data_IF_549941896938
#
_entry.id   IF_549941896938
#
_cell.length_a   1.000
_cell.length_b   1.000
_cell.length_c   1.000
_cell.angle_alpha   90.00
_cell.angle_beta   90.00
_cell.angle_gamma   90.00
#
_symmetry.space_group_name_H-M   'P 1'
#
loop_
_entity.id
_entity.type
_entity.pdbx_description
1 polymer ?
#
# COMPACT_ATOMS: atom_id res chain seq x y z
N UNK A 1 5.25 -34.40 51.35
CA UNK A 1 4.51 -34.60 50.06
C UNK A 1 3.48 -33.56 49.80
N UNK A 2 3.23 -32.79 49.48
CA UNK A 2 2.34 -31.87 49.10
C UNK A 2 2.56 -30.83 48.22
N UNK A 3 1.95 -31.32 46.90
CA UNK A 3 1.91 -30.28 45.48
C UNK A 3 0.60 -31.51 44.68
N UNK A 4 -0.53 -30.83 44.90
CA UNK A 4 -1.49 -31.14 44.23
C UNK A 4 -2.62 -30.42 43.98
N UNK A 5 -2.52 -29.34 44.43
CA UNK A 5 -4.39 -28.62 44.65
C UNK A 5 -4.05 -27.15 43.80
N UNK A 6 -3.01 -27.12 43.35
CA UNK A 6 -2.79 -25.75 42.23
C UNK A 6 -2.51 -25.99 40.66
N UNK A 7 -2.80 -27.13 40.33
CA UNK A 7 -2.68 -27.38 38.86
C UNK A 7 -3.80 -26.64 38.33
N UNK A 8 -5.47 -26.59 38.92
CA UNK A 8 -6.18 -26.01 37.78
C UNK A 8 -6.44 -24.38 38.95
N UNK A 9 -5.52 -24.28 39.27
CA UNK A 9 -5.04 -22.67 39.26
C UNK A 9 -3.96 -22.00 38.27
N UNK A 10 -2.98 -22.98 37.87
CA UNK A 10 -2.31 -22.80 37.04
C UNK A 10 -2.92 -22.54 35.31
N UNK A 11 -3.68 -23.59 35.30
CA UNK A 11 -4.27 -23.60 33.82
C UNK A 11 -5.38 -22.15 33.90
N UNK A 12 -5.96 -21.80 34.78
CA UNK A 12 -7.26 -21.03 34.43
C UNK A 12 -6.24 -19.72 34.26
N UNK A 13 -4.58 -19.41 35.06
CA UNK A 13 -3.87 -17.75 35.04
C UNK A 13 -3.19 -18.06 33.42
N UNK A 14 -3.33 -18.90 32.97
CA UNK A 14 -2.49 -19.33 31.61
C UNK A 14 -3.65 -18.88 30.63
N UNK A 15 -4.91 -19.41 30.49
CA UNK A 15 -6.36 -18.91 29.68
C UNK A 15 -6.19 -17.34 29.45
N UNK A 16 -6.44 -16.71 31.26
CA UNK A 16 -6.18 -15.86 31.27
C UNK A 16 -5.03 -14.51 30.54
N UNK A 17 -3.86 -15.26 30.85
CA UNK A 17 -2.54 -14.31 30.02
C UNK A 17 -2.87 -15.02 28.52
N UNK A 18 -2.83 -15.43 28.06
CA UNK A 18 -3.30 -15.89 26.37
C UNK A 18 -4.15 -15.10 26.16
N UNK A 19 -5.28 -14.89 26.53
CA UNK A 19 -6.89 -13.72 26.28
C UNK A 19 -6.54 -12.46 26.08
N UNK A 20 -5.21 -12.12 27.42
CA UNK A 20 -4.77 -10.68 27.71
C UNK A 20 -3.53 -10.55 26.32
N UNK A 21 -3.21 -11.31 25.64
CA UNK A 21 -1.79 -11.22 24.83
C UNK A 21 -2.71 -10.96 23.51
N UNK A 22 -3.29 -11.80 23.17
CA UNK A 22 -4.23 -11.72 21.90
C UNK A 22 -4.89 -10.28 21.94
N UNK A 23 -5.55 -9.73 22.53
CA UNK A 23 -5.85 -9.02 23.08
C UNK A 23 -4.90 -7.81 22.48
N UNK A 24 -4.23 -7.72 23.37
CA UNK A 24 -2.97 -6.55 22.78
C UNK A 24 -2.19 -6.46 22.22
N UNK A 25 -1.70 -7.73 21.28
CA UNK A 25 -1.21 -8.01 19.71
C UNK A 25 -2.25 -7.24 18.71
N UNK A 26 -3.89 -7.92 18.45
CA UNK A 26 -5.02 -6.98 17.97
C UNK A 26 -4.82 -5.48 17.84
N UNK A 27 -4.83 -5.30 19.43
CA UNK A 27 -4.60 -3.72 19.42
C UNK A 27 -3.75 -3.15 19.09
N UNK A 28 -2.42 -3.73 18.95
CA UNK A 28 -0.98 -3.20 18.89
C UNK A 28 -0.31 -3.03 17.12
N UNK A 29 -0.56 -4.17 16.52
CA UNK A 29 -0.43 -4.55 15.53
C UNK A 29 -1.49 -4.58 14.59
N UNK A 30 -2.09 -5.40 14.86
CA UNK A 30 -3.61 -5.42 13.65
C UNK A 30 -4.47 -3.73 13.41
N UNK A 31 -4.26 -2.87 14.44
CA UNK A 31 -5.24 -1.77 14.25
C UNK A 31 -4.21 -0.89 13.89
N UNK A 32 -2.98 -1.08 13.54
CA UNK A 32 -1.99 0.12 12.43
C UNK A 32 -2.60 0.36 11.76
N UNK A 33 -2.90 2.11 11.15
CA UNK A 33 -2.97 2.23 9.93
C UNK A 33 -1.60 2.04 9.35
N UNK A 34 -2.08 0.86 7.51
CA UNK A 34 -0.97 0.54 6.84
C UNK A 34 -0.28 2.22 6.38
N UNK A 35 1.01 2.63 6.88
CA UNK A 35 1.61 3.51 6.40
C UNK A 35 1.26 3.90 4.53
N UNK A 36 0.52 5.01 4.04
CA UNK A 36 0.60 5.23 3.03
C UNK A 36 2.18 5.71 2.08
N UNK A 37 2.68 4.79 1.27
CA UNK A 37 3.84 4.54 0.68
C UNK A 37 3.66 6.44 0.11
N UNK A 38 4.45 7.22 0.48
CA UNK A 38 4.56 8.07 -0.69
C UNK A 38 5.06 8.02 -2.07
N UNK A 39 4.67 8.66 -3.18
CA UNK A 39 4.90 8.52 -3.86
C UNK A 39 6.02 9.59 -4.44
N UNK A 40 7.41 8.93 -5.51
CA UNK A 40 8.51 9.40 -5.77
C UNK A 40 8.49 10.37 -6.65
N UNK A 41 8.69 11.78 -6.83
CA UNK A 41 8.17 12.08 -8.33
C UNK A 41 9.34 11.79 -8.96
N UNK A 42 9.06 11.51 -10.36
CA UNK A 42 9.36 10.75 -11.90
C UNK A 42 9.65 12.41 -12.89
N UNK A 43 10.22 12.79 -13.36
CA UNK A 43 10.89 13.35 -14.32
C UNK A 43 10.24 12.82 -15.71
N UNK A 44 9.18 13.96 -16.65
CA UNK A 44 8.82 13.35 -17.73
C UNK A 44 8.76 13.75 -18.59
N UNK A 45 9.89 15.27 -18.83
CA UNK A 45 10.17 15.93 -19.83
C UNK A 45 9.47 16.61 -20.43
N UNK A 46 8.06 16.76 -19.92
CA UNK A 46 6.98 17.06 -20.66
C UNK A 46 7.20 18.04 -21.54
N UNK A 47 7.74 19.07 -21.23
CA UNK A 47 8.01 20.30 -22.18
C UNK A 47 8.59 19.30 -23.45
N UNK A 48 9.52 18.43 -23.45
CA UNK A 48 10.11 17.86 -24.85
C UNK A 48 9.04 17.15 -25.25
N UNK A 49 8.40 16.60 -24.49
CA UNK A 49 7.36 15.63 -24.45
C UNK A 49 6.00 16.50 -25.50
N UNK A 50 5.74 17.10 -25.39
CA UNK A 50 4.36 18.48 -25.86
C UNK A 50 5.36 18.79 -27.08
N UNK A 51 6.75 19.33 -27.25
CA UNK A 51 7.10 19.83 -28.71
C UNK A 51 6.98 18.57 -29.47
N UNK A 52 7.30 17.43 -29.02
CA UNK A 52 7.32 16.14 -30.22
C UNK A 52 6.05 15.82 -30.82
N UNK A 53 4.97 15.90 -29.29
CA UNK A 53 3.51 15.46 -30.03
C UNK A 53 3.22 17.01 -31.25
N UNK A 54 3.64 18.14 -30.95
CA UNK A 54 3.28 19.10 -31.46
C UNK A 54 4.05 18.85 -32.77
N UNK A 55 5.20 18.09 -33.12
CA UNK A 55 5.77 18.77 -34.44
C UNK A 55 5.10 17.31 -35.51
N UNK A 56 4.87 15.66 -34.63
CA UNK A 56 3.95 14.86 -35.25
C UNK A 56 2.84 15.09 -35.95
N UNK A 57 1.92 16.06 -35.11
CA UNK A 57 0.56 16.12 -35.39
C UNK A 57 0.12 17.71 -36.40
N UNK A 58 1.27 18.40 -36.50
CA UNK A 58 0.64 19.55 -36.79
C UNK A 58 1.97 20.63 -37.79
N UNK A 59 3.37 19.92 -37.82
CA UNK A 59 3.80 20.05 -38.76
C UNK A 59 3.81 19.80 -40.28
N UNK A 60 4.09 20.49 -41.17
CA UNK A 60 3.61 20.59 -43.34
C UNK A 60 3.88 19.19 -42.93
N UNK A 61 5.29 18.77 -42.59
CA UNK A 61 5.62 16.87 -42.91
C UNK A 61 5.34 16.49 -41.77
N UNK A 62 3.97 16.22 -41.62
CA UNK A 62 3.18 15.73 -40.11
C UNK A 62 3.52 14.29 -40.27
N UNK A 63 4.04 13.57 -39.26
CA UNK A 63 4.03 11.61 -39.47
C UNK A 63 2.74 11.48 -39.66
N UNK A 64 1.58 11.88 -39.41
CA UNK A 64 0.17 11.31 -39.60
C UNK A 64 -0.97 12.54 -40.24
N UNK A 65 -1.37 11.72 -41.45
CA UNK A 65 -1.76 12.84 -41.95
C UNK A 65 -3.64 13.41 -41.85
N UNK A 66 -3.63 14.34 -41.54
CA UNK A 66 -5.29 15.14 -40.94
C UNK A 66 -6.08 14.15 -41.14
N UNK A 67 -6.79 13.79 -42.69
CA UNK A 67 -7.57 12.82 -42.63
C UNK A 67 -7.42 11.69 -41.81
N UNK A 68 -6.95 11.34 -41.19
CA UNK A 68 -6.96 9.74 -40.14
C UNK A 68 -7.71 10.37 -39.30
N UNK A 69 -7.83 11.58 -39.00
CA UNK A 69 -8.54 12.16 -37.72
C UNK A 69 -9.61 13.07 -37.88
N UNK A 70 -9.95 13.37 -38.63
CA UNK A 70 -11.30 13.40 -39.13
C UNK A 70 -12.63 12.43 -38.86
N UNK A 71 -13.67 12.41 -38.45
CA UNK A 71 -14.79 11.83 -38.16
C UNK A 71 -15.94 12.39 -38.76
#
# INVERSE_FOLDING_TARGET
>A
MSSSSSDGVEERLDEIIDDIIDETYINIVESQPKKQRKRAYIERDRELGHNRLWNDYFSEDATFPTHLFRR
#
